data_IF_642321388663
#
_entry.id   IF_642321388663
#
_cell.length_a   1.000
_cell.length_b   1.000
_cell.length_c   1.000
_cell.angle_alpha   90.00
_cell.angle_beta   90.00
_cell.angle_gamma   90.00
#
_symmetry.space_group_name_H-M   'P 1'
#
loop_
_entity.id
_entity.type
_entity.pdbx_description
1 polymer ?
#
# COMPACT_ATOMS: atom_id res chain seq x y z
N UNK A 1 68.33 -22.28 23.69
CA UNK A 1 69.18 -23.49 23.04
C UNK A 1 68.31 -23.70 21.68
N UNK A 2 68.73 -23.04 20.82
CA UNK A 2 69.51 -23.71 19.93
C UNK A 2 68.37 -24.96 18.57
N UNK A 3 67.85 -24.32 17.97
CA UNK A 3 68.49 -23.88 16.48
C UNK A 3 67.06 -23.83 15.30
N UNK A 4 66.98 -22.88 14.46
CA UNK A 4 67.04 -22.54 13.48
C UNK A 4 67.08 -23.78 12.28
N UNK A 5 66.47 -23.68 11.44
CA UNK A 5 66.89 -23.68 9.96
C UNK A 5 65.82 -23.07 8.96
N UNK A 6 65.64 -22.47 8.11
CA UNK A 6 65.14 -21.82 6.50
C UNK A 6 66.35 -22.68 6.14
N UNK A 7 66.40 -23.10 4.60
CA UNK A 7 65.69 -22.12 3.50
C UNK A 7 65.14 -23.21 2.27
N UNK A 8 64.03 -22.48 1.12
CA UNK A 8 64.54 -22.55 -0.39
C UNK A 8 63.99 -21.99 -0.80
N UNK A 9 64.57 -21.26 -1.58
CA UNK A 9 63.39 -19.90 -2.86
C UNK A 9 63.50 -21.02 -3.57
N UNK A 10 62.71 -21.01 -4.76
CA UNK A 10 63.23 -20.90 -6.46
C UNK A 10 61.54 -19.99 -7.02
N UNK A 11 61.90 -19.23 -7.77
CA UNK A 11 61.31 -18.05 -8.84
C UNK A 11 61.70 -18.54 -9.94
N UNK A 12 60.24 -18.20 -10.53
CA UNK A 12 60.60 -17.76 -12.24
C UNK A 12 58.79 -18.17 -12.88
N UNK A 13 58.20 -17.10 -13.36
CA UNK A 13 57.35 -17.38 -14.17
C UNK A 13 56.09 -16.00 -14.57
N UNK A 14 56.45 -14.99 -15.06
CA UNK A 14 56.01 -13.87 -15.53
C UNK A 14 55.00 -14.60 -16.34
N UNK A 15 54.00 -13.91 -16.82
CA UNK A 15 52.82 -14.07 -17.73
C UNK A 15 51.45 -13.19 -17.90
N UNK A 16 51.04 -12.27 -18.59
CA UNK A 16 50.18 -11.08 -18.09
C UNK A 16 48.78 -11.53 -18.86
N UNK A 17 47.60 -10.57 -18.18
CA UNK A 17 46.23 -10.39 -18.75
C UNK A 17 45.28 -11.30 -18.78
N UNK A 18 44.16 -11.47 -17.97
CA UNK A 18 43.00 -10.64 -18.70
C UNK A 18 42.05 -10.42 -17.26
N UNK A 19 41.04 -9.30 -17.55
CA UNK A 19 40.23 -8.13 -17.25
C UNK A 19 39.23 -9.10 -15.83
N UNK A 20 38.08 -8.35 -15.45
CA UNK A 20 37.43 -8.66 -13.88
C UNK A 20 36.05 -9.83 -14.25
N UNK A 21 36.17 -10.78 -13.87
CA UNK A 21 35.26 -11.94 -13.64
C UNK A 21 34.15 -11.06 -13.12
N UNK A 22 32.75 -11.04 -13.86
CA UNK A 22 31.63 -10.85 -13.66
C UNK A 22 31.16 -11.53 -12.20
N UNK A 23 30.78 -10.76 -11.34
CA UNK A 23 30.27 -11.29 -10.51
C UNK A 23 28.60 -11.78 -10.53
N UNK A 24 28.32 -13.11 -10.59
CA UNK A 24 26.96 -13.69 -10.24
C UNK A 24 26.22 -13.08 -9.72
N UNK A 25 25.14 -12.01 -10.37
CA UNK A 25 24.07 -12.21 -9.68
C UNK A 25 23.00 -12.98 -9.68
N UNK A 26 22.96 -13.21 -7.96
CA UNK A 26 21.90 -13.68 -7.91
C UNK A 26 20.97 -13.61 -7.44
N UNK A 27 19.65 -13.88 -8.62
CA UNK A 27 18.40 -13.70 -8.49
C UNK A 27 17.78 -13.84 -7.08
N UNK A 28 17.87 -12.20 -6.87
CA UNK A 28 16.17 -12.61 -5.28
C UNK A 28 15.32 -12.65 -6.24
N UNK A 29 14.29 -13.32 -5.85
CA UNK A 29 13.05 -13.64 -5.79
C UNK A 29 12.29 -12.06 -5.85
N UNK A 30 11.90 -11.78 -6.61
CA UNK A 30 10.83 -10.43 -6.28
C UNK A 30 9.49 -11.13 -5.38
N UNK A 31 9.59 -10.27 -4.82
CA UNK A 31 7.81 -10.78 -3.95
C UNK A 31 6.88 -9.78 -4.21
N UNK A 32 5.82 -10.41 -4.80
CA UNK A 32 4.91 -10.57 -5.83
C UNK A 32 4.01 -8.88 -5.63
N UNK A 33 4.31 -7.70 -4.73
CA UNK A 33 4.09 -7.00 -4.82
C UNK A 33 5.11 -5.73 -6.29
N UNK A 34 4.54 -6.64 -7.58
CA UNK A 34 4.81 -5.89 -8.35
C UNK A 34 5.10 -4.22 -8.46
N UNK A 35 6.22 -3.36 -8.59
CA UNK A 35 5.84 -1.90 -8.90
C UNK A 35 5.05 -2.13 -10.16
N UNK A 36 3.60 -1.67 -10.08
CA UNK A 36 3.09 -1.07 -11.23
C UNK A 36 3.95 -0.49 -12.65
N UNK A 37 4.42 -1.64 -13.23
CA UNK A 37 5.13 -1.40 -14.37
C UNK A 37 4.28 -1.27 -15.63
N UNK A 38 4.01 -0.37 -16.81
CA UNK A 38 2.31 0.10 -17.53
C UNK A 38 3.50 -0.66 -18.55
N UNK A 39 3.84 -1.44 -18.43
CA UNK A 39 5.20 -1.98 -20.27
C UNK A 39 4.25 -3.20 -20.65
N UNK A 40 3.53 -3.62 -20.10
CA UNK A 40 2.37 -4.60 -21.07
C UNK A 40 0.58 -3.73 -21.15
N UNK A 41 0.58 -2.95 -22.25
CA UNK A 41 -0.45 -2.25 -22.43
C UNK A 41 -1.00 -3.20 -23.41
N UNK A 42 -1.41 -4.15 -23.19
CA UNK A 42 -2.92 -4.83 -24.01
C UNK A 42 -4.41 -4.21 -23.70
N UNK A 43 -4.59 -3.58 -24.80
CA UNK A 43 -5.82 -3.05 -24.53
C UNK A 43 -6.77 -3.67 -23.74
N UNK A 44 -7.39 -2.29 -22.74
CA UNK A 44 -8.55 -3.21 -21.92
C UNK A 44 -9.58 -4.01 -22.65
N UNK A 45 -9.98 -4.89 -22.35
CA UNK A 45 -11.00 -5.56 -23.05
C UNK A 45 -12.00 -4.90 -23.10
N UNK A 46 -12.89 -5.00 -24.26
CA UNK A 46 -13.99 -4.57 -24.26
C UNK A 46 -15.15 -4.70 -23.27
N UNK A 47 -15.68 -3.24 -22.36
CA UNK A 47 -15.92 -2.70 -21.72
C UNK A 47 -17.75 -3.43 -21.92
N UNK A 48 -17.91 -4.39 -21.06
CA UNK A 48 -19.42 -5.05 -20.67
C UNK A 48 -19.82 -4.19 -20.31
N UNK A 49 -21.12 -3.30 -20.38
CA UNK A 49 -21.90 -2.12 -19.94
C UNK A 49 -22.34 -3.02 -17.93
N UNK A 50 -22.16 -2.31 -17.83
CA UNK A 50 -22.55 -2.72 -16.01
C UNK A 50 -21.33 -3.95 -14.93
N UNK A 51 -20.11 -4.04 -16.08
CA UNK A 51 -18.70 -4.29 -15.34
C UNK A 51 -17.93 -3.29 -14.76
N UNK A 52 -17.95 -3.40 -13.16
CA UNK A 52 -16.71 -2.41 -12.73
C UNK A 52 -15.11 -2.87 -12.93
N UNK A 53 -14.60 -2.24 -13.26
CA UNK A 53 -13.24 -2.51 -13.36
C UNK A 53 -12.50 -2.07 -12.32
N UNK A 54 -11.31 -2.39 -11.95
CA UNK A 54 -10.46 -2.33 -10.89
C UNK A 54 -10.09 -0.69 -10.93
N UNK A 55 -9.46 0.02 -9.89
CA UNK A 55 -9.22 1.39 -9.80
C UNK A 55 -7.43 0.97 -9.09
N UNK A 56 -6.02 0.69 -9.81
CA UNK A 56 -5.13 0.03 -8.56
C UNK A 56 -4.49 1.41 -8.19
N UNK A 57 -4.64 2.34 -8.39
CA UNK A 57 -4.34 3.22 -7.96
C UNK A 57 -4.74 4.23 -6.68
N UNK A 58 -6.28 4.26 -6.78
CA UNK A 58 -7.22 4.80 -6.07
C UNK A 58 -7.78 4.57 -4.35
N UNK A 59 -7.03 5.29 -3.52
CA UNK A 59 -7.76 4.76 -2.36
C UNK A 59 -8.98 5.99 -1.37
N UNK A 60 -10.11 5.57 -1.02
CA UNK A 60 -11.13 5.89 -0.67
C UNK A 60 -10.67 6.01 0.72
N UNK A 61 -10.02 7.64 1.31
CA UNK A 61 -9.77 8.50 2.27
C UNK A 61 -11.32 7.99 3.40
N UNK A 62 -11.19 7.91 4.23
CA UNK A 62 -12.46 8.16 5.34
C UNK A 62 -13.56 7.57 4.55
N UNK A 63 -13.64 6.49 4.21
CA UNK A 63 -14.71 5.56 3.24
C UNK A 63 -16.00 5.91 4.16
N UNK A 64 -16.21 5.55 5.09
CA UNK A 64 -17.39 6.10 5.99
C UNK A 64 -18.09 7.34 6.29
N UNK A 65 -17.44 8.35 5.53
CA UNK A 65 -18.40 9.44 4.85
C UNK A 65 -18.50 9.55 3.71
N UNK A 66 -18.56 8.57 2.63
CA UNK A 66 -19.11 8.47 1.72
C UNK A 66 -20.45 7.93 1.99
N UNK A 67 -21.37 8.21 0.66
CA UNK A 67 -22.87 7.96 0.84
C UNK A 67 -23.37 7.15 -0.37
N UNK A 68 -24.12 5.85 -0.59
CA UNK A 68 -23.33 5.00 0.73
C UNK A 68 -21.63 4.40 0.93
N UNK A 69 -21.47 4.63 2.50
CA UNK A 69 -19.99 3.87 2.43
C UNK A 69 -19.85 2.25 1.76
N UNK A 70 -18.76 2.45 1.85
CA UNK A 70 -18.29 0.98 0.75
C UNK A 70 -18.64 1.01 -0.43
N UNK A 71 -19.98 0.73 -0.54
CA UNK A 71 -20.78 0.79 -2.12
C UNK A 71 -20.37 1.86 -3.24
N UNK A 72 -20.18 2.89 -2.85
CA UNK A 72 -19.62 3.64 -3.80
C UNK A 72 -18.33 3.53 -3.88
N UNK A 73 -17.52 2.91 -3.34
CA UNK A 73 -15.96 3.21 -3.79
C UNK A 73 -16.11 1.86 -4.47
N UNK A 74 -16.60 0.64 -3.80
CA UNK A 74 -16.67 -0.46 -4.84
C UNK A 74 -16.76 -0.57 -6.45
N UNK A 75 -18.62 0.60 -6.36
CA UNK A 75 -18.97 0.89 -7.41
C UNK A 75 -18.07 1.38 -8.68
N UNK A 76 -17.43 2.38 -8.19
CA UNK A 76 -16.28 3.21 -8.92
C UNK A 76 -14.77 2.39 -8.92
N UNK A 77 -14.69 1.23 -8.27
CA UNK A 77 -13.56 0.52 -8.92
C UNK A 77 -12.26 0.62 -7.51
N UNK A 78 -12.59 1.42 -6.67
CA UNK A 78 -11.69 1.47 -5.84
C UNK A 78 -10.97 0.09 -5.10
N UNK A 79 -9.50 -0.15 -4.87
CA UNK A 79 -9.13 -1.24 -4.59
C UNK A 79 -8.45 -0.73 -3.25
N UNK A 80 -8.03 0.33 -2.31
CA UNK A 80 -8.14 0.63 -1.14
C UNK A 80 -8.82 1.69 -0.62
N UNK A 81 -9.27 0.86 0.24
CA UNK A 81 -10.60 1.45 1.00
C UNK A 81 -10.22 2.41 2.84
N UNK A 82 -10.43 3.06 3.18
CA UNK A 82 -9.38 3.22 4.34
C UNK A 82 -11.18 3.39 5.66
N UNK A 83 -11.07 3.15 6.31
CA UNK A 83 -11.77 3.10 7.57
C UNK A 83 -10.85 3.30 8.81
N UNK A 84 -11.47 4.39 9.58
CA UNK A 84 -10.81 4.82 10.92
C UNK A 84 -12.18 3.72 12.09
N UNK A 85 -11.41 3.18 13.08
CA UNK A 85 -11.90 2.75 14.07
C UNK A 85 -11.42 3.05 15.58
N UNK A 86 -12.31 2.92 16.83
CA UNK A 86 -12.62 3.06 17.94
C UNK A 86 -12.81 2.08 18.75
N UNK A 87 -12.08 1.47 19.68
CA UNK A 87 -12.45 0.27 20.59
C UNK A 87 -13.25 1.36 21.35
N UNK A 88 -14.74 1.16 21.63
CA UNK A 88 -15.57 1.73 22.83
C UNK A 88 -16.28 0.43 23.29
N UNK A 89 -16.49 0.03 24.24
CA UNK A 89 -17.42 -0.94 25.13
C UNK A 89 -17.58 -2.54 24.63
N UNK A 90 -16.05 -2.59 24.01
CA UNK A 90 -15.75 -4.17 23.43
C UNK A 90 -16.19 -3.77 21.81
N UNK A 91 -17.06 -2.93 21.14
CA UNK A 91 -16.89 -2.53 19.98
C UNK A 91 -15.75 -2.10 19.32
N UNK A 92 -16.04 -2.41 17.87
CA UNK A 92 -14.49 -1.63 16.93
C UNK A 92 -15.65 -0.22 16.04
N UNK A 93 -15.92 0.88 16.72
CA UNK A 93 -16.75 1.69 15.98
C UNK A 93 -16.14 2.46 15.42
N UNK A 94 -16.66 2.85 13.97
CA UNK A 94 -16.50 3.55 12.66
C UNK A 94 -16.09 4.83 13.09
N UNK A 95 -15.41 5.24 13.55
CA UNK A 95 -15.66 7.50 13.20
C UNK A 95 -14.02 7.82 13.34
N UNK A 96 -13.81 8.48 12.92
CA UNK A 96 -12.85 9.69 13.24
C UNK A 96 -12.27 10.24 14.55
N UNK A 97 -13.46 10.44 15.26
CA UNK A 97 -13.20 11.00 16.49
C UNK A 97 -14.80 9.82 17.17
N UNK A 98 -14.52 10.06 18.96
CA UNK A 98 -15.31 9.33 19.51
C UNK A 98 -16.87 9.90 19.12
N UNK A 99 -17.85 9.36 18.73
CA UNK A 99 -19.44 10.02 19.04
C UNK A 99 -19.57 10.32 19.48
N UNK A 100 -20.80 11.46 20.19
CA UNK A 100 -21.58 11.72 21.18
C UNK A 100 -22.48 10.46 21.55
N UNK A 101 -23.13 9.57 21.01
CA UNK A 101 -23.26 8.33 20.81
C UNK A 101 -23.07 7.07 20.74
N UNK A 102 -22.24 6.49 20.91
CA UNK A 102 -21.77 5.32 20.35
C UNK A 102 -22.27 4.26 20.50
N UNK A 103 -23.21 3.83 21.35
CA UNK A 103 -24.36 2.78 21.14
C UNK A 103 -25.50 3.26 19.97
N UNK A 104 -25.08 3.99 19.46
CA UNK A 104 -25.59 4.49 17.70
C UNK A 104 -24.61 4.10 16.64
N UNK A 105 -23.73 4.44 16.70
CA UNK A 105 -22.53 4.22 16.01
C UNK A 105 -22.53 2.73 15.10
N UNK A 106 -22.21 3.20 13.82
CA UNK A 106 -21.87 1.81 13.29
C UNK A 106 -20.44 1.25 13.51
N UNK A 107 -20.34 0.05 13.59
CA UNK A 107 -18.90 -0.79 13.56
C UNK A 107 -18.60 -1.29 12.41
N UNK A 108 -17.47 -1.91 12.54
CA UNK A 108 -16.35 -2.06 11.20
C UNK A 108 -16.88 -3.33 10.76
N UNK A 109 -17.99 -4.48 11.35
CA UNK A 109 -18.09 -5.25 10.87
C UNK A 109 -19.19 -5.12 10.29
N UNK A 110 -20.51 -4.17 10.58
CA UNK A 110 -21.49 -3.64 9.74
C UNK A 110 -21.27 -3.19 9.22
N UNK A 111 -20.22 -2.09 8.62
CA UNK A 111 -20.33 -0.98 7.85
C UNK A 111 -19.05 -1.85 6.25
N UNK A 112 -18.23 -2.71 6.80
CA UNK A 112 -17.23 -3.44 6.11
C UNK A 112 -17.42 -4.80 5.55
N UNK A 113 -16.86 -5.60 6.88
CA UNK A 113 -16.79 -6.88 6.94
C UNK A 113 -17.49 -7.94 6.10
N UNK A 114 -18.99 -7.95 7.05
CA UNK A 114 -20.18 -8.85 6.60
C UNK A 114 -20.80 -8.27 4.96
N UNK A 115 -20.87 -6.60 4.32
CA UNK A 115 -21.11 -6.16 3.29
C UNK A 115 -19.99 -7.51 2.23
N UNK A 116 -18.49 -7.01 2.71
CA UNK A 116 -17.92 -7.59 1.49
C UNK A 116 -17.65 -9.35 1.65
N UNK A 117 -18.30 -9.79 2.55
CA UNK A 117 -18.43 -11.15 3.02
C UNK A 117 -19.33 -11.75 2.20
N UNK A 118 -20.44 -10.97 1.83
CA UNK A 118 -21.62 -11.30 1.41
C UNK A 118 -21.49 -11.22 -0.14
N UNK A 119 -20.46 -10.27 -0.71
CA UNK A 119 -19.80 -10.13 -2.17
C UNK A 119 -18.94 -11.53 -2.13
N UNK A 120 -18.63 -11.43 -1.66
CA UNK A 120 -17.39 -12.75 -1.66
C UNK A 120 -17.73 -14.41 -1.47
N UNK A 121 -18.70 -14.91 -0.41
CA UNK A 121 -19.62 -15.45 -0.47
C UNK A 121 -20.29 -15.95 -2.21
N UNK A 122 -20.59 -15.05 -2.99
CA UNK A 122 -21.41 -14.82 -4.06
C UNK A 122 -20.88 -15.45 -5.13
N UNK A 123 -19.15 -14.59 -4.76
CA UNK A 123 -18.26 -14.45 -6.30
C UNK A 123 -17.21 -14.98 -6.38
N UNK A 124 -16.92 -15.00 -4.87
CA UNK A 124 -15.06 -15.60 -4.77
C UNK A 124 -14.29 -14.24 -4.71
N UNK A 125 -14.73 -13.21 -5.22
CA UNK A 125 -13.77 -12.04 -5.83
C UNK A 125 -14.68 -10.31 -5.95
N UNK A 126 -13.68 -9.15 -5.84
CA UNK A 126 -14.53 -8.09 -5.64
C UNK A 126 -14.74 -7.84 -7.20
N UNK A 127 -13.44 -7.19 -7.86
CA UNK A 127 -13.25 -7.21 -9.63
C UNK A 127 -12.80 -8.36 -10.42
N UNK A 128 -13.39 -8.63 -11.41
CA UNK A 128 -13.42 -9.33 -12.55
C UNK A 128 -12.03 -9.57 -12.80
N UNK A 129 -11.64 -7.94 -12.79
CA UNK A 129 -10.70 -7.97 -13.85
C UNK A 129 -8.84 -7.98 -12.72
N UNK A 130 -9.27 -7.76 -11.64
CA UNK A 130 -8.45 -7.71 -10.31
C UNK A 130 -8.03 -8.75 -9.81
N UNK A 131 -6.77 -9.13 -10.21
CA UNK A 131 -6.47 -11.06 -9.80
C UNK A 131 -5.93 -10.47 -8.27
N UNK A 132 -5.68 -9.68 -7.82
CA UNK A 132 -5.07 -9.09 -6.41
C UNK A 132 -6.40 -8.77 -5.50
N UNK A 133 -5.97 -8.77 -4.42
CA UNK A 133 -7.26 -8.74 -3.23
C UNK A 133 -7.52 -6.89 -3.32
N UNK A 134 -8.53 -6.61 -2.90
CA UNK A 134 -8.99 -5.31 -2.15
C UNK A 134 -8.79 -5.34 -1.03
N UNK A 135 -7.59 -3.91 -0.65
CA UNK A 135 -7.44 -3.45 0.52
C UNK A 135 -7.98 -2.83 1.21
N UNK A 136 -8.55 -3.30 2.90
CA UNK A 136 -8.94 -2.60 3.98
C UNK A 136 -8.08 -1.74 4.54
N UNK A 137 -8.04 -0.53 4.65
CA UNK A 137 -6.78 -0.10 5.75
C UNK A 137 -7.99 0.46 6.79
N UNK A 138 -7.37 -0.38 8.02
CA UNK A 138 -7.95 -0.15 9.45
C UNK A 138 -7.13 0.98 10.13
N UNK A 139 -7.60 2.09 10.33
CA UNK A 139 -7.04 3.04 10.82
C UNK A 139 -7.25 3.04 12.08
N UNK A 140 -6.62 2.60 13.30
CA UNK A 140 -6.51 2.73 14.57
C UNK A 140 -6.32 4.00 15.39
N UNK A 141 -7.56 4.36 16.10
CA UNK A 141 -7.63 6.01 16.34
C UNK A 141 -7.40 5.62 18.21
N UNK A 142 -7.54 4.32 19.01
CA UNK A 142 -7.43 3.89 20.20
C UNK A 142 -6.24 3.56 20.60
N UNK A 143 -5.96 2.74 21.69
CA UNK A 143 -4.90 2.03 22.13
C UNK A 143 -4.18 0.89 21.00
N UNK A 144 -3.39 0.77 20.74
CA UNK A 144 -2.88 0.02 19.97
C UNK A 144 -3.32 -1.61 20.13
N UNK A 145 -3.07 -2.35 20.88
CA UNK A 145 -2.99 -3.57 21.35
C UNK A 145 -3.94 -3.60 21.96
N UNK A 146 -4.90 -3.28 22.98
CA UNK A 146 -6.40 -3.89 23.16
C UNK A 146 -7.02 -3.80 21.79
N UNK A 147 -6.79 -2.53 20.97
CA UNK A 147 -8.09 -2.40 19.48
C UNK A 147 -7.84 -3.62 18.72
N UNK A 148 -6.09 -4.23 18.66
CA UNK A 148 -5.96 -4.85 17.76
C UNK A 148 -6.38 -6.72 17.97
N UNK A 149 -6.06 -6.91 19.49
CA UNK A 149 -6.70 -8.07 19.77
C UNK A 149 -8.15 -7.82 19.60
N UNK A 150 -9.12 -6.99 20.19
CA UNK A 150 -10.02 -7.02 19.59
C UNK A 150 -11.06 -7.04 17.81
N UNK A 151 -9.94 -6.74 17.28
CA UNK A 151 -9.83 -6.81 15.47
C UNK A 151 -9.54 -8.14 15.06
N UNK A 152 -8.77 -9.37 15.42
CA UNK A 152 -8.77 -10.45 15.60
C UNK A 152 -9.68 -11.07 15.98
N UNK A 153 -10.32 -10.96 16.99
CA UNK A 153 -11.68 -11.52 17.42
C UNK A 153 -12.58 -11.29 16.38
N UNK A 154 -12.84 -10.06 15.78
CA UNK A 154 -13.95 -9.44 15.12
C UNK A 154 -13.91 -10.01 13.74
N UNK A 155 -12.80 -10.04 13.17
CA UNK A 155 -12.13 -11.13 11.82
C UNK A 155 -12.45 -12.41 11.71
N UNK A 156 -12.42 -13.31 12.74
CA UNK A 156 -12.55 -14.81 13.13
C UNK A 156 -13.64 -15.32 12.23
N UNK A 157 -14.54 -14.64 11.67
CA UNK A 157 -15.58 -15.35 10.95
C UNK A 157 -15.12 -14.97 9.25
N UNK A 158 -14.56 -13.85 9.24
CA UNK A 158 -14.17 -13.48 7.61
C UNK A 158 -13.10 -13.93 7.12
N UNK A 159 -12.35 -14.83 8.04
CA UNK A 159 -10.42 -15.19 7.73
C UNK A 159 -10.40 -15.97 6.10
N UNK A 160 -12.29 -16.85 6.18
CA UNK A 160 -11.75 -17.49 4.63
C UNK A 160 -11.44 -16.27 3.43
N UNK A 161 -12.30 -15.44 3.20
CA UNK A 161 -11.71 -14.23 2.56
C UNK A 161 -10.44 -13.46 2.58
N UNK A 162 -9.79 -13.99 3.92
CA UNK A 162 -9.06 -12.56 3.90
C UNK A 162 -7.20 -12.92 3.57
N UNK A 163 -6.29 -12.37 3.27
CA UNK A 163 -5.27 -13.21 2.91
C UNK A 163 -4.72 -13.10 4.19
N UNK A 164 -3.63 -14.72 4.43
CA UNK A 164 -3.13 -15.05 5.41
C UNK A 164 -1.76 -14.51 4.92
N UNK A 165 -0.35 -14.93 5.74
CA UNK A 165 0.80 -14.73 6.30
C UNK A 165 0.83 -15.82 6.99
N UNK A 166 1.92 -16.88 6.29
CA UNK A 166 2.47 -18.07 7.64
C UNK A 166 3.87 -17.93 7.02
N UNK A 167 4.66 -17.88 8.59
CA UNK A 167 5.89 -18.02 8.44
C UNK A 167 7.04 -16.81 7.00
N UNK A 168 6.02 -15.62 7.19
CA UNK A 168 6.34 -14.62 6.14
C UNK A 168 6.09 -14.87 4.68
N UNK A 169 5.37 -16.08 4.25
CA UNK A 169 4.84 -16.09 3.15
C UNK A 169 3.26 -15.73 3.28
N UNK A 170 3.39 -15.08 2.15
CA UNK A 170 1.56 -14.68 1.92
C UNK A 170 0.47 -15.77 0.85
N UNK A 171 -0.26 -15.93 1.66
CA UNK A 171 -1.31 -16.47 1.03
C UNK A 171 -2.66 -15.64 0.36
N UNK A 172 -2.51 -15.00 -0.72
CA UNK A 172 -3.94 -14.09 -0.75
C UNK A 172 -4.73 -15.09 -1.06
N UNK A 173 -6.12 -13.95 -0.10
CA UNK A 173 -6.95 -13.87 -0.33
C UNK A 173 -8.05 -12.93 -1.32
N UNK A 174 -9.12 -12.83 -1.23
CA UNK A 174 -9.96 -11.66 -1.91
C UNK A 174 -10.15 -10.27 -0.92
N UNK A 175 -9.89 -10.53 0.16
CA UNK A 175 -9.52 -9.15 0.89
C UNK A 175 -8.14 -9.10 1.69
N UNK A 176 -7.82 -7.69 2.03
CA UNK A 176 -6.25 -7.73 2.91
C UNK A 176 -6.33 -6.61 3.67
N UNK A 177 -6.65 -6.98 4.84
CA UNK A 177 -6.06 -6.14 5.86
C UNK A 177 -5.22 -5.14 5.96
N UNK A 178 -5.04 -4.06 6.04
CA UNK A 178 -3.88 -3.11 6.47
C UNK A 178 -3.91 -2.06 7.70
N UNK A 179 -2.85 -2.30 8.59
CA UNK A 179 -2.85 -1.83 9.62
C UNK A 179 -2.74 -0.51 9.53
N UNK A 180 -3.21 0.85 10.33
CA UNK A 180 -2.71 2.24 10.05
C UNK A 180 -3.03 3.07 11.25
N UNK A 181 -2.51 4.31 11.58
CA UNK A 181 -2.53 4.73 12.63
C UNK A 181 -1.80 4.60 13.77
N UNK A 182 -2.64 4.05 14.82
CA UNK A 182 -2.04 3.33 15.90
C UNK A 182 -1.96 1.61 15.85
N UNK A 183 -0.57 1.31 15.35
CA UNK A 183 -0.02 0.51 15.24
C UNK A 183 0.73 -0.76 16.02
N UNK A 184 0.41 -1.67 16.82
CA UNK A 184 0.79 -2.44 17.09
C UNK A 184 2.14 -3.58 16.45
N UNK A 185 2.89 -2.62 16.07
CA UNK A 185 3.93 -3.36 15.12
C UNK A 185 4.79 -4.46 15.65
N UNK A 186 5.16 -4.11 16.68
CA UNK A 186 6.26 -5.94 17.50
C UNK A 186 5.24 -6.73 17.77
N UNK A 187 4.13 -6.93 18.11
CA UNK A 187 2.95 -7.53 18.00
C UNK A 187 2.61 -8.46 17.01
N UNK A 188 2.35 -7.85 15.72
CA UNK A 188 2.00 -7.82 14.34
C UNK A 188 3.21 -8.72 13.82
N UNK A 189 4.20 -8.53 13.78
CA UNK A 189 5.94 -8.86 13.58
C UNK A 189 6.35 -9.95 14.24
N UNK A 190 5.94 -10.09 15.39
CA UNK A 190 5.95 -11.04 16.20
C UNK A 190 5.23 -12.72 15.73
N UNK A 191 4.17 -12.46 15.27
CA UNK A 191 3.09 -13.40 14.71
C UNK A 191 3.50 -14.50 13.74
N UNK A 192 3.82 -15.84 13.78
CA UNK A 192 4.22 -16.89 12.73
C UNK A 192 3.12 -17.03 11.63
N UNK A 193 1.37 -16.64 12.36
CA UNK A 193 0.33 -16.70 11.18
C UNK A 193 0.27 -15.56 11.74
N UNK A 194 -0.42 -14.83 10.64
CA UNK A 194 -1.29 -12.85 10.76
C UNK A 194 -2.02 -12.72 9.57
N UNK A 195 -3.26 -12.27 9.67
CA UNK A 195 -4.44 -11.62 8.99
C UNK A 195 -4.31 -10.55 8.34
N UNK A 196 -3.42 -9.43 8.74
CA UNK A 196 -2.50 -8.22 8.43
C UNK A 196 -1.35 -7.36 8.28
N UNK A 197 -1.13 -7.02 7.10
CA UNK A 197 -0.08 -5.97 6.92
C UNK A 197 -0.17 -4.85 7.74
N UNK A 198 0.75 -3.95 7.69
CA UNK A 198 0.70 -2.96 8.19
C UNK A 198 1.19 -1.73 6.92
N UNK A 199 0.78 -0.15 7.28
CA UNK A 199 0.76 0.65 6.42
C UNK A 199 1.89 1.51 7.37
N UNK A 200 3.00 1.35 6.52
CA UNK A 200 4.51 1.88 7.28
C UNK A 200 4.96 3.50 7.28
N UNK A 201 5.70 3.88 8.18
CA UNK A 201 5.97 5.50 7.62
C UNK A 201 7.03 5.07 7.72
N UNK A 202 7.87 6.68 7.02
CA UNK A 202 9.10 6.91 6.68
C UNK A 202 10.43 6.24 7.69
N UNK A 203 10.22 6.59 8.74
CA UNK A 203 10.77 6.21 10.33
C UNK A 203 10.67 4.59 10.34
N UNK A 204 10.13 3.94 9.58
CA UNK A 204 10.13 2.33 9.72
C UNK A 204 10.87 1.39 8.59
N UNK A 205 11.70 2.37 7.65
CA UNK A 205 12.36 1.98 6.78
C UNK A 205 13.99 1.69 7.06
N UNK A 206 14.17 0.56 6.55
CA UNK A 206 15.69 0.50 6.86
C UNK A 206 15.64 -0.13 8.40
N UNK A 207 14.74 -0.90 8.67
CA UNK A 207 14.57 -1.68 10.06
C UNK A 207 14.40 -2.97 9.66
N UNK A 208 14.19 -4.05 8.30
CA UNK A 208 14.52 -4.90 7.97
C UNK A 208 12.91 -5.37 8.14
N UNK A 209 12.11 -5.14 8.41
CA UNK A 209 10.60 -5.49 8.18
C UNK A 209 10.20 -5.87 6.62
N UNK A 210 9.79 -7.24 6.78
CA UNK A 210 9.54 -7.65 5.37
C UNK A 210 8.39 -6.96 4.59
N UNK A 211 8.47 -6.85 2.83
CA UNK A 211 8.11 -6.34 2.72
C UNK A 211 6.02 -6.88 2.51
N UNK A 212 5.68 -8.23 2.69
CA UNK A 212 4.39 -8.59 3.04
C UNK A 212 4.09 -8.56 4.61
N UNK A 213 5.16 -7.97 5.32
CA UNK A 213 4.46 -7.15 6.69
C UNK A 213 3.68 -5.58 6.36
N UNK A 214 5.21 -5.02 5.76
CA UNK A 214 4.90 -3.40 5.08
C UNK A 214 4.32 -3.54 3.85
N UNK A 215 3.76 -3.14 2.71
CA UNK A 215 3.36 -3.54 1.70
C UNK A 215 4.05 -2.32 1.35
N UNK A 216 3.83 -1.06 2.20
CA UNK A 216 3.40 0.26 1.47
C UNK A 216 4.28 0.88 2.61
N UNK A 217 4.45 2.38 2.40
CA UNK A 217 4.88 3.19 3.13
C UNK A 217 3.57 4.54 2.96
N UNK A 218 3.41 5.37 4.25
CA UNK A 218 2.24 6.32 3.85
C UNK A 218 3.17 7.51 4.80
N UNK A 219 2.64 8.88 3.93
CA UNK A 219 3.11 9.79 4.72
C UNK A 219 2.56 10.79 4.28
N UNK A 220 2.33 12.48 5.98
CA UNK A 220 1.24 13.35 5.50
C UNK A 220 1.91 13.91 4.09
N UNK A 221 1.27 14.44 2.98
CA UNK A 221 1.79 15.48 2.33
C UNK A 221 2.18 16.28 2.60
N UNK A 222 2.01 17.59 3.97
CA UNK A 222 2.60 19.11 4.47
C UNK A 222 3.51 17.79 5.13
N UNK A 223 4.17 17.09 5.24
CA UNK A 223 5.66 16.52 6.27
C UNK A 223 6.93 16.56 5.26
N UNK A 224 6.18 16.44 3.66
CA UNK A 224 7.01 16.12 2.73
C UNK A 224 7.72 17.47 2.44
N UNK A 225 6.22 18.13 1.45
CA UNK A 225 6.52 19.57 1.19
C UNK A 225 6.50 20.47 1.86
N UNK A 226 5.96 20.58 3.34
CA UNK A 226 5.12 21.76 4.04
C UNK A 226 3.99 22.02 3.40
N UNK A 227 3.49 23.16 4.16
CA UNK A 227 1.99 23.69 3.53
C UNK A 227 2.40 24.41 2.36
N UNK A 228 2.19 23.24 1.14
CA UNK A 228 2.33 24.54 -0.38
C UNK A 228 1.03 24.36 -1.41
N UNK A 229 0.72 25.00 -1.82
CA UNK A 229 -0.33 25.04 -2.78
C UNK A 229 0.44 23.85 -4.40
N UNK A 230 -0.06 22.96 -5.07
CA UNK A 230 0.12 22.52 -6.32
C UNK A 230 1.40 23.09 -7.34
N UNK A 231 1.43 24.09 -7.23
CA UNK A 231 2.19 25.03 -7.73
C UNK A 231 3.29 24.94 -6.74
N UNK A 232 3.29 25.49 -5.37
CA UNK A 232 4.60 25.50 -4.87
C UNK A 232 5.14 24.16 -4.85
N UNK A 233 4.66 22.96 -4.62
CA UNK A 233 5.25 21.99 -4.91
C UNK A 233 6.18 21.49 -6.34
N UNK A 234 5.69 22.00 -7.28
CA UNK A 234 7.23 22.31 -8.44
C UNK A 234 8.35 22.99 -8.05
N UNK A 235 9.03 23.54 -6.96
CA UNK A 235 9.92 23.77 -6.42
C UNK A 235 10.96 22.86 -6.81
N UNK A 236 12.53 23.42 -7.34
CA UNK A 236 13.67 22.33 -7.41
C UNK A 236 13.77 21.50 -5.70
N UNK A 237 13.37 22.19 -5.06
CA UNK A 237 13.89 21.82 -3.45
C UNK A 237 11.92 20.36 -3.30
N UNK A 238 11.32 20.71 -3.78
CA UNK A 238 10.35 19.70 -3.61
C UNK A 238 10.24 18.81 -4.22
N UNK A 239 10.51 18.87 -5.23
CA UNK A 239 11.05 18.01 -6.31
C UNK A 239 11.53 16.70 -5.95
N UNK A 240 12.99 17.34 -5.44
CA UNK A 240 14.00 16.30 -4.69
C UNK A 240 13.54 15.77 -3.48
N UNK A 241 12.42 16.20 -2.42
CA UNK A 241 12.08 15.80 -1.33
C UNK A 241 11.05 14.28 -1.70
N UNK A 242 10.27 14.46 -2.72
CA UNK A 242 9.48 13.65 -3.15
C UNK A 242 10.12 12.19 -3.81
N UNK A 243 11.35 12.62 -4.80
CA UNK A 243 11.74 12.10 -5.70
C UNK A 243 12.89 10.75 -4.01
N UNK A 244 13.46 11.53 -3.06
CA UNK A 244 14.38 11.23 -2.09
C UNK A 244 13.14 10.49 -1.45
N UNK A 245 11.69 10.83 -1.23
CA UNK A 245 11.07 9.86 -0.14
C UNK A 245 10.27 8.49 -1.20
N UNK A 246 10.33 8.75 -2.29
CA UNK A 246 9.57 7.68 -3.49
C UNK A 246 10.98 6.70 -3.47
N UNK A 247 12.36 7.02 -3.91
CA UNK A 247 13.52 6.38 -3.94
C UNK A 247 13.24 5.47 -2.92
N UNK A 248 13.48 6.16 -1.71
CA UNK A 248 13.81 5.12 -0.61
C UNK A 248 13.02 4.10 -0.29
N UNK A 249 11.12 4.52 -0.34
CA UNK A 249 10.26 3.76 -0.10
C UNK A 249 10.27 2.48 -1.51
N UNK A 250 10.46 2.76 -2.47
CA UNK A 250 10.53 1.78 -3.80
C UNK A 250 11.63 1.03 -3.72
N UNK A 251 12.80 1.69 -3.04
CA UNK A 251 14.04 0.53 -2.84
C UNK A 251 13.47 -0.48 -2.16
N UNK A 252 13.11 -0.44 -0.67
CA UNK A 252 12.99 -1.92 -0.35
C UNK A 252 11.60 -2.52 -1.07
N UNK A 253 11.09 -2.15 -2.18
CA UNK A 253 9.97 -2.52 -2.76
C UNK A 253 8.41 -2.78 -2.26
N UNK A 254 8.43 -1.57 -1.66
CA UNK A 254 7.37 -0.64 -1.15
C UNK A 254 6.69 0.40 -1.96
N UNK A 255 4.99 -0.04 -1.87
CA UNK A 255 4.09 0.88 -2.47
C UNK A 255 4.30 2.76 -1.59
N UNK A 256 3.98 3.71 -2.64
CA UNK A 256 4.66 5.25 -1.87
C UNK A 256 2.68 5.36 -1.50
N UNK A 257 2.50 5.91 -0.95
CA UNK A 257 0.92 6.76 -0.58
C UNK A 257 1.48 8.30 0.44
N UNK A 258 0.64 9.24 -0.28
CA UNK A 258 0.57 10.66 0.73
C UNK A 258 -0.39 10.58 0.73
N UNK A 259 -1.20 11.08 2.21
CA UNK A 259 -2.82 11.79 2.46
C UNK A 259 -2.46 13.17 2.70
N UNK A 260 -3.81 13.40 2.58
CA UNK A 260 -4.14 14.93 2.38
C UNK A 260 -3.34 15.48 2.05
N UNK A 261 -3.66 15.17 0.50
CA UNK A 261 -3.39 15.49 -0.49
C UNK A 261 -4.08 16.71 -1.13
N UNK A 262 -3.33 17.83 -1.97
CA UNK A 262 -4.60 18.21 -2.69
C UNK A 262 -5.29 17.91 -3.78
N UNK A 263 -6.55 17.76 -3.68
CA UNK A 263 -7.40 16.64 -4.62
C UNK A 263 -7.94 17.78 -5.75
N UNK A 264 -6.91 17.55 -6.85
CA UNK A 264 -7.12 18.14 -7.89
C UNK A 264 -6.48 17.46 -9.34
N UNK A 265 -6.65 17.45 -10.68
CA UNK A 265 -6.16 16.67 -11.47
C UNK A 265 -4.29 17.14 -11.57
N UNK A 266 -4.39 18.05 -11.67
CA UNK A 266 -3.03 18.84 -11.33
C UNK A 266 -2.01 18.21 -10.88
N UNK A 267 -2.91 18.16 -8.87
CA UNK A 267 -2.23 17.87 -8.20
C UNK A 267 -1.86 15.75 -8.31
N UNK A 268 -2.46 15.41 -8.88
CA UNK A 268 -2.64 14.08 -9.13
C UNK A 268 -1.59 13.74 -10.14
N UNK A 269 -1.47 14.02 -11.26
CA UNK A 269 -0.84 14.49 -12.18
C UNK A 269 0.62 14.78 -11.94
N UNK A 270 0.90 15.75 -11.12
CA UNK A 270 2.27 15.96 -10.70
C UNK A 270 2.97 14.66 -9.62
N UNK A 271 2.03 14.31 -8.90
CA UNK A 271 2.20 13.10 -7.90
C UNK A 271 2.71 11.83 -8.85
N UNK A 272 1.73 11.79 -9.68
CA UNK A 272 1.67 10.33 -10.37
C UNK A 272 3.60 10.47 -11.11
N UNK A 273 3.39 11.33 -12.19
CA UNK A 273 4.50 11.98 -12.82
C UNK A 273 6.11 11.29 -11.80
N UNK A 274 6.22 11.90 -10.50
CA UNK A 274 6.83 12.15 -9.60
C UNK A 274 6.98 10.44 -8.94
N UNK A 275 6.06 9.77 -9.43
CA UNK A 275 6.80 7.94 -8.72
C UNK A 275 5.31 7.77 -7.57
N UNK A 276 4.42 8.79 -6.96
CA UNK A 276 3.38 8.48 -5.75
C UNK A 276 2.56 7.16 -6.53
N UNK A 277 2.87 5.86 -6.00
CA UNK A 277 1.82 5.07 -6.14
C UNK A 277 0.53 4.76 -6.02
N UNK A 278 0.07 5.80 -4.78
CA UNK A 278 -1.44 5.74 -4.09
C UNK A 278 -2.29 7.01 -4.33
N UNK A 279 -2.96 7.16 -4.88
CA UNK A 279 -3.87 8.26 -4.86
C UNK A 279 -4.73 8.52 -3.34
N UNK A 280 -5.02 9.08 -2.52
CA UNK A 280 -5.71 9.04 -1.46
C UNK A 280 -6.86 10.62 -1.63
N UNK A 281 -8.17 10.00 -1.85
CA UNK A 281 -8.92 11.25 -1.85
C UNK A 281 -10.25 10.90 -1.04
N UNK A 282 -10.72 11.82 -0.65
CA UNK A 282 -12.42 12.00 -0.66
C UNK A 282 -13.45 12.42 -1.60
N UNK A 283 -12.51 12.64 -3.03
CA UNK A 283 -13.43 13.35 -3.83
C UNK A 283 -13.78 11.58 -4.77
N UNK A 284 -14.12 10.56 -4.85
CA UNK A 284 -14.33 9.62 -5.42
C UNK A 284 -14.59 9.67 -6.61
N UNK A 285 -15.64 10.17 -7.33
CA UNK A 285 -15.84 10.55 -8.39
C UNK A 285 -15.15 10.97 -9.46
N UNK A 286 -14.58 11.85 -8.74
CA UNK A 286 -13.27 13.04 -9.49
C UNK A 286 -11.99 12.26 -9.30
N UNK A 287 -11.30 11.32 -8.74
CA UNK A 287 -10.57 10.25 -9.50
C UNK A 287 -10.90 9.56 -10.08
N UNK A 288 -12.23 9.20 -9.93
CA UNK A 288 -12.29 7.69 -10.89
C UNK A 288 -12.23 8.34 -12.07
N UNK A 289 -12.94 9.17 -12.25
CA UNK A 289 -12.75 10.01 -13.94
C UNK A 289 -11.20 10.41 -14.37
N UNK A 290 -10.50 10.76 -13.81
CA UNK A 290 -9.28 11.27 -13.98
C UNK A 290 -8.41 9.64 -14.14
N UNK A 291 -8.60 8.74 -13.13
CA UNK A 291 -7.31 7.71 -13.68
C UNK A 291 -7.86 6.70 -14.86
N UNK A 292 -9.50 7.07 -14.89
CA UNK A 292 -9.77 5.96 -16.12
C UNK A 292 -9.56 7.11 -17.33
N UNK A 293 -9.29 8.49 -17.58
CA UNK A 293 -8.88 8.95 -18.68
C UNK A 293 -7.69 8.65 -18.81
N UNK A 294 -7.06 8.90 -17.67
CA UNK A 294 -5.03 8.31 -18.14
C UNK A 294 -4.80 6.68 -18.00
N UNK A 295 -5.58 5.78 -17.47
CA UNK A 295 -5.79 4.58 -18.73
C UNK A 295 -6.02 4.53 -19.97
N UNK A 296 -6.96 5.24 -20.27
CA UNK A 296 -7.54 5.30 -21.48
C UNK A 296 -6.35 6.12 -22.65
N UNK A 297 -5.61 6.38 -22.93
CA UNK A 297 -3.95 6.64 -23.85
C UNK A 297 -3.55 8.11 -23.65
N UNK A 298 -2.48 8.14 -24.86
CA UNK A 298 -1.48 9.35 -24.58
C UNK A 298 -2.09 10.87 -24.12
N UNK A 299 -3.12 11.40 -24.38
CA UNK A 299 -3.31 12.69 -24.38
C UNK A 299 -2.94 13.29 -23.33
N UNK A 300 -2.54 13.29 -22.38
CA UNK A 300 -2.21 13.99 -20.85
C UNK A 300 -0.60 14.87 -21.09
N UNK A 301 -0.36 14.50 -22.28
CA UNK A 301 1.45 15.66 -21.94
C UNK A 301 1.06 16.42 -22.50
N UNK A 302 -0.17 16.57 -23.52
CA UNK A 302 0.39 17.73 -24.26
C UNK A 302 -0.85 18.97 -24.26
N UNK A 303 -0.85 19.83 -22.97
CA UNK A 303 -1.88 20.79 -22.72
C UNK A 303 -1.39 21.60 -21.52
N UNK A 304 0.00 22.20 -21.71
CA UNK A 304 0.32 23.09 -20.68
C UNK A 304 1.77 23.39 -21.71
N UNK A 305 1.44 24.87 -22.29
CA UNK A 305 2.10 25.61 -22.77
C UNK A 305 2.26 26.63 -22.19
#
# INVERSE_FOLDING_TARGET
MIKLLLPLLLLLGYGPHSGPSTANNSILKKAVFLPINDSNQQNPPDHLPGTVYSLKRGCSHNDYWQKPPLTKALSLGYTYIEADILLIKNRLVVAHRRPLRPAKARDLEELYLSPLFEIFKQKGYFYKDHPTPVFLMIDIKTEAETTYQKLLEVIEPYKSMLTSFVDGVENPGALTLIITGNRPIETIAAESKRWVAIDGRPGDLAKGYPVSLMPMVSEKYSTILGWTTTLGARSTKNILKVQDFVSKVQSEGRLTRLWKIPETVEAWNWLTYHGIDLLNTDKLTLLHDYLRSADSGPNFAKKTK
#
